data_IF_354405313124
#
_entry.id   IF_354405313124
#
_cell.length_a   1.000
_cell.length_b   1.000
_cell.length_c   1.000
_cell.angle_alpha   90.00
_cell.angle_beta   90.00
_cell.angle_gamma   90.00
#
_symmetry.space_group_name_H-M   'P 1'
#
loop_
_entity.id
_entity.type
_entity.pdbx_description
1 polymer ?
#
# COMPACT_ATOMS: atom_id res chain seq x y z
N UNK A 1 14.28 -11.85 -20.10
CA UNK A 1 14.75 -11.21 -18.65
C UNK A 1 13.27 -11.78 -17.91
N UNK A 2 13.34 -12.80 -16.70
CA UNK A 2 12.29 -13.42 -16.30
C UNK A 2 10.90 -12.39 -15.85
N UNK A 3 9.60 -12.37 -16.82
CA UNK A 3 8.69 -11.49 -16.69
C UNK A 3 8.79 -11.00 -14.59
N UNK A 4 8.68 -11.92 -14.35
CA UNK A 4 8.38 -12.05 -12.68
C UNK A 4 9.46 -11.10 -12.10
N UNK A 5 10.65 -10.91 -12.68
CA UNK A 5 11.86 -9.79 -12.48
C UNK A 5 11.56 -8.62 -12.73
N UNK A 6 10.63 -8.24 -13.80
CA UNK A 6 10.26 -7.08 -13.92
C UNK A 6 9.22 -6.62 -13.11
N UNK A 7 8.35 -7.34 -12.97
CA UNK A 7 7.49 -6.84 -11.76
C UNK A 7 7.93 -6.63 -10.02
N UNK A 8 8.69 -7.46 -9.94
CA UNK A 8 9.35 -7.15 -9.10
C UNK A 8 10.17 -5.72 -8.92
N UNK A 9 10.68 -5.22 -9.75
CA UNK A 9 11.38 -4.00 -9.82
C UNK A 9 10.76 -2.85 -9.79
N UNK A 10 9.46 -3.29 -10.29
CA UNK A 10 8.05 -1.75 -10.54
C UNK A 10 7.89 -1.92 -9.31
N UNK A 11 7.56 -3.11 -8.70
CA UNK A 11 6.75 -3.28 -7.79
C UNK A 11 7.53 -2.68 -6.30
N UNK A 12 8.90 -2.96 -6.50
CA UNK A 12 9.49 -2.44 -5.50
C UNK A 12 9.72 -0.54 -5.54
N UNK A 13 10.40 -0.16 -7.03
CA UNK A 13 10.29 1.42 -6.94
C UNK A 13 8.91 1.75 -6.73
N UNK A 14 7.88 1.35 -6.76
CA UNK A 14 6.56 2.18 -6.78
C UNK A 14 6.30 1.88 -5.31
N UNK A 15 6.20 1.19 -4.41
CA UNK A 15 5.88 1.27 -2.64
C UNK A 15 7.00 1.79 -2.35
N UNK A 16 8.49 1.60 -2.54
CA UNK A 16 9.27 2.45 -1.71
C UNK A 16 9.20 3.66 -2.21
N UNK A 17 8.64 4.20 -3.16
CA UNK A 17 8.45 5.85 -3.40
C UNK A 17 7.46 6.10 -2.61
N UNK A 18 6.14 5.29 -2.37
CA UNK A 18 4.93 5.80 -1.75
C UNK A 18 5.09 5.63 -0.12
N UNK A 19 5.56 4.65 0.60
CA UNK A 19 6.92 4.79 1.73
C UNK A 19 7.41 6.16 2.22
N UNK A 20 7.84 6.14 1.06
CA UNK A 20 9.18 7.73 1.48
C UNK A 20 8.08 8.85 1.48
N UNK A 21 6.75 8.53 0.62
CA UNK A 21 5.87 9.80 0.62
C UNK A 21 5.09 10.39 1.48
N UNK A 22 4.99 8.72 2.97
CA UNK A 22 4.44 8.89 3.83
C UNK A 22 4.91 9.76 4.90
N UNK A 23 5.96 10.17 4.98
CA UNK A 23 7.29 11.14 5.36
C UNK A 23 7.45 12.35 5.11
N UNK A 24 7.07 12.64 3.75
CA UNK A 24 7.18 13.79 2.92
C UNK A 24 6.01 14.24 2.94
N UNK A 25 4.95 13.91 2.88
CA UNK A 25 3.46 14.42 3.20
C UNK A 25 2.81 14.24 4.79
N UNK A 26 3.00 14.04 5.74
CA UNK A 26 2.52 13.18 6.47
C UNK A 26 1.10 13.61 7.34
N UNK A 27 1.14 14.93 7.25
CA UNK A 27 -0.51 15.42 7.24
C UNK A 27 -1.43 15.61 6.37
N UNK A 28 -1.00 14.51 5.34
CA UNK A 28 -2.44 14.39 4.27
C UNK A 28 -2.78 12.44 4.81
N UNK A 29 -1.79 11.86 5.11
CA UNK A 29 -1.40 10.75 5.36
C UNK A 29 -2.23 10.26 6.67
N UNK A 30 -1.83 11.69 7.53
CA UNK A 30 -2.33 11.05 9.20
C UNK A 30 -4.04 11.60 9.35
N UNK A 31 -4.33 12.41 8.30
CA UNK A 31 -6.17 12.56 8.02
C UNK A 31 -7.13 11.88 7.98
N UNK A 32 -6.90 10.43 6.79
CA UNK A 32 -6.76 9.65 6.22
C UNK A 32 -6.75 8.25 7.40
N UNK A 33 -5.74 8.12 8.44
CA UNK A 33 -5.84 7.27 9.16
C UNK A 33 -7.52 7.09 10.22
N UNK A 34 -8.30 6.18 10.36
CA UNK A 34 -9.51 6.05 10.93
C UNK A 34 -9.66 7.00 12.15
N UNK A 35 -10.55 7.19 12.53
CA UNK A 35 -10.78 8.07 14.08
C UNK A 35 -10.74 7.41 14.89
N UNK A 36 -11.29 5.72 15.33
CA UNK A 36 -11.15 5.16 15.69
C UNK A 36 -9.87 4.76 16.32
N UNK A 37 -8.50 4.72 15.22
CA UNK A 37 -7.22 4.64 16.05
C UNK A 37 -6.64 5.30 16.41
N UNK A 38 -5.76 5.07 17.74
CA UNK A 38 -5.25 5.93 18.41
C UNK A 38 -4.03 6.12 17.85
N UNK A 39 -2.76 7.67 18.02
CA UNK A 39 -1.92 7.78 17.70
C UNK A 39 -1.68 8.11 16.06
N UNK A 40 -2.73 8.92 15.24
CA UNK A 40 -2.42 8.29 13.94
C UNK A 40 -1.27 8.47 12.97
N UNK A 41 -0.32 9.70 13.39
CA UNK A 41 1.04 10.01 13.03
C UNK A 41 1.90 8.83 13.71
N UNK A 42 2.02 8.03 14.14
CA UNK A 42 2.45 6.77 14.39
C UNK A 42 2.23 5.94 13.85
N UNK A 43 1.14 5.47 13.77
CA UNK A 43 0.11 4.29 13.04
C UNK A 43 1.02 4.51 11.42
N UNK A 44 0.14 5.91 10.83
CA UNK A 44 1.01 5.95 9.33
C UNK A 44 2.25 5.99 9.09
N UNK A 45 3.01 6.63 9.92
CA UNK A 45 4.47 6.77 10.02
C UNK A 45 5.13 4.88 9.78
N UNK A 46 4.36 4.25 10.76
CA UNK A 46 5.01 2.75 10.57
C UNK A 46 3.98 2.06 9.39
N UNK A 47 2.78 2.37 9.00
CA UNK A 47 2.98 1.69 7.70
C UNK A 47 3.57 2.15 6.34
N UNK A 48 4.10 3.50 6.87
CA UNK A 48 5.19 4.00 5.52
C UNK A 48 6.56 3.18 5.52
N UNK A 49 7.21 2.71 7.15
CA UNK A 49 8.22 1.84 6.94
C UNK A 49 7.57 0.97 6.24
N UNK A 50 6.96 0.39 7.05
CA UNK A 50 6.27 -1.31 6.33
C UNK A 50 6.49 -1.49 4.59
N UNK A 51 5.42 -0.16 4.01
CA UNK A 51 5.80 -0.05 2.70
C UNK A 51 7.21 0.50 1.58
N UNK A 52 7.80 0.55 2.76
CA UNK A 52 9.45 0.68 1.98
C UNK A 52 10.17 -0.54 2.35
N UNK A 53 10.26 -1.53 3.52
CA UNK A 53 10.94 -2.78 3.88
C UNK A 53 10.57 -4.09 3.21
N UNK A 54 8.74 -4.24 3.31
CA UNK A 54 8.11 -4.90 2.67
C UNK A 54 8.33 -5.42 1.42
N UNK A 55 8.42 -4.73 0.48
CA UNK A 55 8.94 -4.37 -1.32
C UNK A 55 10.35 -4.65 -1.36
N UNK A 56 11.36 -4.22 -0.16
CA UNK A 56 13.06 -4.51 -0.97
C UNK A 56 13.01 -6.06 -0.26
N UNK A 57 12.36 -6.58 0.41
CA UNK A 57 12.50 -8.13 0.96
C UNK A 57 12.12 -9.24 -0.36
N UNK A 58 11.11 -8.36 -1.35
CA UNK A 58 10.93 -9.09 -2.71
C UNK A 58 12.37 -9.75 -3.18
N UNK A 59 13.51 -9.10 -3.29
CA UNK A 59 15.00 -9.13 -3.72
C UNK A 59 15.91 -9.85 -2.80
N UNK A 60 15.02 -10.43 -1.92
CA UNK A 60 16.45 -11.27 -1.12
C UNK A 60 15.49 -12.66 -1.45
N UNK A 61 15.69 -13.81 -0.24
CA UNK A 61 15.62 -15.08 -0.19
C UNK A 61 14.12 -15.22 0.23
N UNK A 62 14.13 -14.10 1.58
CA UNK A 62 12.28 -14.12 1.82
C UNK A 62 11.40 -13.73 1.35
N UNK A 63 11.19 -13.61 -0.53
CA UNK A 63 10.14 -13.53 -1.01
C UNK A 63 9.06 -13.73 -1.29
N UNK A 64 8.76 -15.02 -0.85
CA UNK A 64 7.51 -15.88 -0.39
C UNK A 64 6.88 -15.24 0.55
N UNK A 65 8.02 -14.70 1.49
CA UNK A 65 7.32 -14.55 3.34
C UNK A 65 6.82 -12.66 2.73
N UNK A 66 7.92 -11.99 2.21
CA UNK A 66 7.57 -10.92 1.97
C UNK A 66 6.42 -10.60 0.85
N UNK A 67 5.79 -11.45 -0.05
CA UNK A 67 4.74 -11.28 -0.68
C UNK A 67 3.56 -11.78 0.18
N UNK A 68 3.60 -12.80 0.70
CA UNK A 68 2.31 -12.78 2.02
C UNK A 68 1.93 -11.55 2.76
N UNK A 69 3.32 -11.04 3.46
CA UNK A 69 2.87 -10.15 4.67
C UNK A 69 2.42 -8.32 3.69
N UNK A 70 2.95 -8.66 2.39
CA UNK A 70 2.71 -7.43 1.44
C UNK A 70 1.23 -7.64 1.13
N UNK A 71 0.68 -8.88 0.88
CA UNK A 71 -0.98 -9.02 0.40
C UNK A 71 -1.70 -8.70 1.82
N UNK A 72 -1.39 -8.84 3.02
CA UNK A 72 -2.01 -8.66 4.39
C UNK A 72 -1.97 -6.98 4.66
N UNK A 73 -0.36 -6.62 4.24
CA UNK A 73 -0.74 -4.77 4.59
C UNK A 73 -1.26 -4.23 3.49
N UNK A 74 -1.72 -4.55 1.94
CA UNK A 74 -2.42 -3.98 0.91
C UNK A 74 -3.84 -4.11 1.78
N UNK A 75 -4.57 -4.95 2.11
CA UNK A 75 -5.63 -5.29 2.58
C UNK A 75 -5.89 -4.24 3.41
N UNK A 76 -5.21 -4.11 4.75
CA UNK A 76 -5.40 -3.50 5.44
C UNK A 76 -5.13 -1.64 5.79
N UNK A 77 -4.31 -1.65 4.70
CA UNK A 77 -4.21 -0.09 4.09
C UNK A 77 -5.26 0.02 2.98
N UNK A 78 -6.18 -0.57 2.58
CA UNK A 78 -7.41 -0.32 1.94
C UNK A 78 -8.08 -0.36 2.57
N UNK A 79 -8.43 -0.46 4.29
CA UNK A 79 -9.24 -0.12 4.85
C UNK A 79 -9.13 1.17 5.42
N UNK A 80 -7.95 1.56 5.99
CA UNK A 80 -8.42 3.31 5.48
C UNK A 80 -8.76 3.71 4.28
N UNK A 81 -8.74 3.29 3.30
CA UNK A 81 -9.11 4.17 2.16
C UNK A 81 -10.86 3.81 1.91
N UNK A 82 -11.17 2.68 2.21
CA UNK A 82 -12.30 3.07 2.70
C UNK A 82 -12.84 2.92 3.13
N UNK A 83 -12.47 3.35 4.86
CA UNK A 83 -13.15 4.43 5.59
C UNK A 83 -13.39 5.65 5.13
N UNK A 84 -12.20 6.10 4.44
CA UNK A 84 -12.66 7.64 3.52
C UNK A 84 -13.57 7.43 2.81
N UNK A 85 -14.07 7.00 1.99
CA UNK A 85 -14.51 6.64 1.14
C UNK A 85 -16.21 6.29 1.70
N UNK A 86 -16.62 5.35 2.60
CA UNK A 86 -17.82 5.54 3.24
C UNK A 86 -18.23 6.56 3.97
N UNK A 87 -17.65 7.14 4.30
CA UNK A 87 -17.62 7.83 5.40
C UNK A 87 -17.54 9.32 4.58
N UNK A 88 -17.48 9.35 3.32
CA UNK A 88 -17.37 10.66 2.38
C UNK A 88 -16.16 11.48 3.00
N UNK A 89 -15.37 11.74 3.69
CA UNK A 89 -13.95 11.99 4.05
C UNK A 89 -13.01 12.78 2.81
N UNK A 90 -12.28 13.78 3.32
CA UNK A 90 -11.81 14.86 2.67
C UNK A 90 -10.26 13.82 2.19
N UNK A 91 -10.32 13.49 1.24
CA UNK A 91 -8.92 12.80 0.52
C UNK A 91 -7.98 14.15 0.47
N UNK A 92 -6.93 14.91 1.15
CA UNK A 92 -6.58 15.73 1.29
C UNK A 92 -6.85 16.85 1.25
N UNK A 93 -6.70 17.89 0.53
CA UNK A 93 -7.79 19.14 0.03
C UNK A 93 -9.04 18.83 -0.64
N UNK A 94 -9.33 17.57 -1.16
CA UNK A 94 -10.32 17.46 -1.80
C UNK A 94 -11.49 16.42 -1.19
N UNK A 95 -12.58 16.39 -1.66
CA UNK A 95 -13.17 15.29 -2.05
C UNK A 95 -13.44 14.61 -2.87
N UNK A 96 -13.37 12.98 -2.81
CA UNK A 96 -13.04 12.28 -4.28
C UNK A 96 -14.76 11.64 -4.33
N UNK A 97 -14.50 11.87 -5.57
CA UNK A 97 -15.77 11.13 -6.28
C UNK A 97 -16.12 9.58 -5.99
N UNK A 98 -17.31 8.90 -6.11
CA UNK A 98 -17.40 7.60 -6.19
C UNK A 98 -16.69 6.91 -7.14
N UNK A 99 -16.75 7.35 -8.76
CA UNK A 99 -15.74 6.91 -9.72
C UNK A 99 -14.11 6.50 -8.91
N UNK A 100 -13.70 7.21 -8.51
CA UNK A 100 -12.53 8.05 -8.23
C UNK A 100 -11.82 6.96 -6.90
N UNK A 101 -12.44 7.04 -6.06
CA UNK A 101 -12.59 5.80 -4.98
C UNK A 101 -12.49 4.03 -5.67
N UNK A 102 -13.41 4.11 -6.17
CA UNK A 102 -13.94 2.06 -7.47
C UNK A 102 -12.56 2.59 -8.19
N UNK A 103 -11.91 3.07 -9.24
CA UNK A 103 -10.68 3.31 -9.68
C UNK A 103 -9.71 2.72 -8.23
N UNK A 104 -9.43 3.46 -7.39
CA UNK A 104 -8.78 3.81 -6.48
C UNK A 104 -8.31 1.82 -5.56
N UNK A 105 -9.59 1.29 -5.72
CA UNK A 105 -10.48 0.09 -5.35
C UNK A 105 -9.96 -0.97 -6.42
N UNK A 106 -9.85 -0.78 -7.73
CA UNK A 106 -9.55 -2.06 -8.41
C UNK A 106 -7.60 -1.83 -9.04
N UNK A 107 -7.62 -0.76 -8.31
CA UNK A 107 -5.36 -0.40 -8.15
C UNK A 107 -5.24 -1.29 -7.48
N UNK A 108 -5.90 -1.21 -5.80
CA UNK A 108 -5.55 -2.27 -4.64
C UNK A 108 -5.88 -3.34 -5.50
N UNK A 109 -6.97 -4.45 -5.88
CA UNK A 109 -6.77 -5.55 -6.20
C UNK A 109 -5.85 -5.90 -7.41
N UNK A 110 -5.44 -4.62 -7.78
CA UNK A 110 -4.44 -5.22 -9.04
C UNK A 110 -2.89 -5.30 -8.27
N UNK A 111 -2.36 -4.37 -6.96
CA UNK A 111 -1.19 -4.38 -6.01
C UNK A 111 -1.27 -5.77 -5.85
N UNK A 112 -2.35 -6.02 -4.88
CA UNK A 112 -2.52 -7.40 -4.27
C UNK A 112 -2.44 -8.69 -5.62
N UNK A 113 -2.80 -8.43 -6.76
CA UNK A 113 -2.92 -9.78 -7.66
C UNK A 113 -1.53 -9.74 -8.53
N UNK A 114 -0.76 -8.70 -8.34
CA UNK A 114 0.62 -8.60 -8.66
C UNK A 114 1.69 -9.27 -7.82
N UNK A 115 1.27 -9.27 -6.80
CA UNK A 115 1.80 -9.77 -5.43
C UNK A 115 1.66 -10.78 -4.84
N UNK A 116 0.64 -11.47 -5.43
CA UNK A 116 0.28 -12.85 -5.68
C UNK A 116 0.79 -13.56 -6.68
N UNK A 117 1.22 -13.03 -7.58
CA UNK A 117 1.67 -14.06 -8.87
C UNK A 117 3.31 -14.26 -8.41
N UNK A 118 4.01 -13.00 -7.66
CA UNK A 118 5.22 -12.99 -7.65
C UNK A 118 5.07 -14.16 -6.03
N UNK A 119 3.99 -14.62 -5.52
CA UNK A 119 4.28 -15.63 -4.25
C UNK A 119 4.15 -17.06 -5.10
N UNK A 120 3.34 -17.08 -6.18
CA UNK A 120 3.06 -18.17 -6.82
C UNK A 120 4.98 -18.88 -7.87
N UNK A 121 5.32 -17.41 -8.51
CA UNK A 121 6.33 -17.89 -9.11
C UNK A 121 7.59 -17.73 -8.46
N UNK A 122 7.95 -17.97 -7.78
CA UNK A 122 8.83 -17.69 -6.30
C UNK A 122 9.89 -19.26 -6.54
N UNK A 123 10.60 -19.44 -7.29
CA UNK A 123 11.40 -20.70 -7.53
C UNK A 123 12.29 -20.77 -6.53
#
# INVERSE_FOLDING_TARGET
MDITKVLIYVYVLFFVGAGLNHFLNPQFYDAIVPSFIPFPRAVHQFTGILEIIIPLLLLTKYRKEAALVMIVLLVLLYGANLYVWINNLPYGRNYWSNQQHFIRFLLQVLYIYITYVIYLYDK
#
